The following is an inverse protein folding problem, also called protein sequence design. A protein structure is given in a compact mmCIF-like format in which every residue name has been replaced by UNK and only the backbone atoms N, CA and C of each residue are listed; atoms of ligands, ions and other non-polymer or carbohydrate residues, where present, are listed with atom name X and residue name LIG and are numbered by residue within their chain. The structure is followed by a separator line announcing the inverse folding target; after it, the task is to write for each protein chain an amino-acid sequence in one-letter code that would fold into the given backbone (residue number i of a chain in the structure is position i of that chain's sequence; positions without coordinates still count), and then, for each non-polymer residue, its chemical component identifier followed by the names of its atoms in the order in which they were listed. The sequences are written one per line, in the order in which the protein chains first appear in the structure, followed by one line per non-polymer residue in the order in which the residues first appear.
data_IF_629534879086
#
_entry.id   IF_629534879086
#
_cell.length_a   1.000
_cell.length_b   1.000
_cell.length_c   1.000
_cell.angle_alpha   90.00
_cell.angle_beta   90.00
_cell.angle_gamma   90.00
#
_symmetry.space_group_name_H-M   'P 1'
#
loop_
_entity.id
_entity.type
_entity.pdbx_description
1 polymer ?
#
# COMPACT_ATOMS: atom_id res chain seq x y z
N UNK A 1 -23.46 -0.20 -12.85
CA UNK A 1 -22.37 0.46 -13.33
C UNK A 1 -21.78 -0.96 -11.60
N UNK A 2 -21.16 -2.39 -11.97
CA UNK A 2 -20.55 -2.97 -11.84
C UNK A 2 -18.98 -3.09 -11.75
N UNK A 3 -18.45 -3.09 -10.66
CA UNK A 3 -16.88 -2.88 -10.34
C UNK A 3 -17.15 -3.91 -9.75
N UNK A 4 -15.43 -4.57 -10.26
CA UNK A 4 -14.51 -5.83 -10.46
C UNK A 4 -13.61 -5.42 -9.33
N UNK A 5 -13.68 -5.61 -7.78
CA UNK A 5 -12.67 -5.68 -6.84
C UNK A 5 -11.95 -6.93 -6.77
N UNK A 6 -10.61 -6.86 -6.92
CA UNK A 6 -10.00 -7.96 -6.15
C UNK A 6 -8.99 -7.97 -4.86
N UNK A 7 -9.55 -8.17 -3.75
CA UNK A 7 -8.83 -8.84 -2.54
C UNK A 7 -7.70 -9.91 -2.42
N UNK A 8 -6.43 -9.46 -2.14
CA UNK A 8 -5.14 -9.86 -2.61
C UNK A 8 -4.90 -10.51 -1.48
N UNK A 9 -5.07 -11.66 -0.74
CA UNK A 9 -5.11 -12.29 0.90
C UNK A 9 -3.62 -12.75 0.60
N UNK A 10 -2.63 -12.17 0.87
CA UNK A 10 -1.12 -12.86 1.42
C UNK A 10 -1.01 -12.30 2.68
N UNK A 11 0.23 -13.12 3.15
CA UNK A 11 0.92 -13.30 4.71
C UNK A 11 2.01 -13.00 4.09
N UNK A 12 2.57 -11.04 4.65
CA UNK A 12 3.92 -10.94 4.11
C UNK A 12 5.33 -11.59 5.34
N UNK A 13 6.08 -11.56 4.83
CA UNK A 13 7.39 -11.99 5.83
C UNK A 13 7.31 -10.52 5.96
N UNK A 14 7.61 -11.05 7.72
CA UNK A 14 8.49 -9.40 8.48
C UNK A 14 10.06 -9.25 7.73
N UNK A 15 10.31 -7.89 7.72
CA UNK A 15 11.15 -7.23 7.34
C UNK A 15 11.92 -7.52 6.03
N UNK A 16 11.24 -8.57 5.15
CA UNK A 16 11.47 -8.96 3.54
C UNK A 16 10.49 -7.60 2.75
N UNK A 17 10.99 -7.26 2.55
CA UNK A 17 10.55 -6.13 1.68
C UNK A 17 10.54 -6.67 0.30
N UNK A 18 11.82 -6.87 -0.30
CA UNK A 18 11.33 -8.04 -1.50
C UNK A 18 10.67 -9.03 -1.84
N UNK A 19 10.79 -9.89 -0.90
CA UNK A 19 9.88 -10.81 -1.23
C UNK A 19 8.68 -10.33 -1.06
N UNK A 20 8.36 -9.31 -0.35
CA UNK A 20 6.77 -9.18 -0.54
C UNK A 20 6.40 -8.39 -1.56
N UNK A 21 7.38 -7.43 -2.25
CA UNK A 21 6.90 -6.65 -3.53
C UNK A 21 7.19 -8.08 -4.57
N UNK A 22 7.88 -8.96 -4.88
CA UNK A 22 8.07 -9.98 -5.43
C UNK A 22 6.59 -10.24 -5.68
N UNK A 23 5.91 -10.77 -4.53
CA UNK A 23 4.47 -11.68 -4.31
C UNK A 23 3.57 -11.23 -4.44
N UNK A 24 3.67 -9.67 -3.81
CA UNK A 24 2.40 -8.65 -4.56
C UNK A 24 2.47 -8.37 -6.03
N UNK A 25 3.90 -8.20 -6.80
CA UNK A 25 3.80 -8.12 -8.46
C UNK A 25 3.00 -9.40 -8.83
N UNK A 26 3.21 -10.95 -8.28
CA UNK A 26 2.85 -12.34 -8.64
C UNK A 26 1.02 -11.93 -8.42
N UNK A 27 0.86 -11.91 -8.03
CA UNK A 27 -0.16 -11.97 -7.19
C UNK A 27 -1.02 -10.52 -8.26
N UNK A 28 -0.53 -10.06 -8.87
CA UNK A 28 -1.37 -8.72 -9.19
C UNK A 28 -1.23 -9.46 -11.07
N UNK A 29 -0.08 -9.69 -11.34
CA UNK A 29 0.05 -10.51 -12.45
C UNK A 29 -1.22 -11.79 -12.81
N UNK A 30 -1.33 -12.05 -12.06
CA UNK A 30 -2.10 -13.77 -11.66
C UNK A 30 -3.55 -13.35 -11.64
N UNK A 31 -4.10 -12.39 -10.88
CA UNK A 31 -5.07 -11.78 -10.77
C UNK A 31 -5.54 -10.94 -12.33
N UNK A 32 -4.66 -10.20 -13.21
CA UNK A 32 -5.28 -10.17 -14.31
C UNK A 32 -5.16 -11.08 -15.26
N UNK A 33 -4.23 -12.07 -15.30
CA UNK A 33 -4.49 -13.03 -15.92
C UNK A 33 -6.04 -14.04 -16.00
N UNK A 34 -6.17 -13.86 -14.46
CA UNK A 34 -7.47 -15.15 -14.21
C UNK A 34 -8.58 -13.76 -14.50
N UNK A 35 -8.51 -12.86 -14.23
CA UNK A 35 -9.70 -11.52 -14.00
C UNK A 35 -9.17 -10.59 -14.48
N UNK A 36 -9.28 -10.36 -15.95
CA UNK A 36 -8.43 -9.27 -16.99
C UNK A 36 -9.65 -8.45 -17.16
N UNK A 37 -11.17 -8.03 -16.36
CA UNK A 37 -12.00 -6.88 -15.63
C UNK A 37 -11.77 -6.68 -14.56
N UNK A 38 -11.22 -7.13 -13.59
CA UNK A 38 -10.52 -6.69 -12.53
C UNK A 38 -10.19 -4.85 -12.68
N UNK A 39 -10.68 -4.53 -11.83
CA UNK A 39 -10.70 -2.66 -11.56
C UNK A 39 -10.15 -2.12 -10.67
N UNK A 40 -10.10 -2.92 -9.44
CA UNK A 40 -9.63 -2.45 -8.46
C UNK A 40 -8.60 -3.47 -7.42
N UNK A 41 -7.48 -3.71 -7.23
CA UNK A 41 -6.71 -4.60 -6.49
C UNK A 41 -6.49 -4.27 -5.39
N UNK A 42 -6.72 -4.65 -3.80
CA UNK A 42 -6.43 -4.40 -2.68
C UNK A 42 -5.94 -5.25 -1.86
N UNK A 43 -4.75 -4.62 -1.22
CA UNK A 43 -3.58 -5.54 -0.72
C UNK A 43 -4.04 -5.63 1.23
N UNK A 44 -3.31 -6.70 1.82
CA UNK A 44 -3.21 -5.90 3.24
C UNK A 44 -2.68 -4.98 3.68
N UNK A 45 -2.78 -4.93 5.17
CA UNK A 45 -2.14 -3.91 6.31
C UNK A 45 -0.66 -4.40 6.02
N UNK A 46 0.22 -3.47 6.24
CA UNK A 46 1.69 -3.25 5.98
C UNK A 46 2.36 -4.60 5.13
N UNK A 47 1.65 -4.49 3.82
CA UNK A 47 1.58 -5.55 2.79
C UNK A 47 3.19 -5.44 2.28
N UNK A 48 4.34 -4.49 2.31
CA UNK A 48 5.51 -4.07 2.25
C UNK A 48 6.04 -4.93 3.27
N UNK A 49 6.10 -4.91 4.60
CA UNK A 49 6.61 -4.75 5.78
C UNK A 49 6.69 -6.06 6.62
N UNK A 50 5.14 -6.80 6.58
CA UNK A 50 4.71 -7.70 7.85
C UNK A 50 4.66 -6.70 8.66
N UNK A 51 3.80 -7.49 9.80
CA UNK A 51 2.85 -6.63 10.71
C UNK A 51 3.69 -6.57 11.92
N UNK A 52 4.56 -7.54 12.48
CA UNK A 52 4.96 -8.05 13.75
C UNK A 52 6.73 -7.30 13.73
N UNK A 53 7.00 -6.12 13.72
CA UNK A 53 8.32 -5.83 13.79
C UNK A 53 8.36 -4.97 15.08
N UNK A 54 9.93 -4.90 15.37
CA UNK A 54 10.71 -3.49 16.37
C UNK A 54 10.68 -2.15 14.91
N UNK A 55 10.56 -1.15 16.15
CA UNK A 55 10.76 -0.09 15.94
C UNK A 55 11.88 0.09 14.81
N UNK A 56 13.32 -0.39 15.27
CA UNK A 56 14.10 -0.43 14.10
C UNK A 56 13.88 -1.16 12.91
N UNK A 57 13.34 -2.14 13.07
CA UNK A 57 13.00 -2.91 11.36
C UNK A 57 11.68 -1.87 10.66
N UNK A 58 10.40 -1.50 11.23
CA UNK A 58 10.06 -0.52 10.91
C UNK A 58 10.90 0.84 10.32
N UNK A 59 11.69 1.37 10.91
CA UNK A 59 12.36 2.45 10.27
C UNK A 59 13.05 2.21 9.24
N UNK A 60 13.52 0.89 9.04
CA UNK A 60 14.40 0.59 8.20
C UNK A 60 14.03 0.50 6.84
N UNK A 61 12.69 -0.28 6.97
CA UNK A 61 11.40 -0.28 5.94
C UNK A 61 10.67 0.73 5.62
N UNK A 62 10.40 1.96 6.44
CA UNK A 62 9.41 2.97 5.63
C UNK A 62 10.15 3.93 4.58
N UNK A 63 9.19 3.71 3.85
CA UNK A 63 9.44 4.48 2.52
C UNK A 63 8.69 6.07 2.76
N UNK A 64 8.87 7.08 2.00
CA UNK A 64 7.85 8.16 1.63
C UNK A 64 6.93 8.17 0.74
N UNK A 65 5.95 8.23 0.51
CA UNK A 65 5.08 8.28 -0.70
C UNK A 65 5.30 8.92 -1.85
N UNK A 66 5.91 10.02 -2.03
CA UNK A 66 6.84 10.52 -3.05
C UNK A 66 8.05 9.29 -4.52
N UNK A 67 8.65 8.60 -3.16
CA UNK A 67 10.45 8.16 -4.28
C UNK A 67 10.20 7.30 -3.80
N UNK A 68 9.39 6.61 -3.29
CA UNK A 68 9.79 5.09 -2.82
C UNK A 68 10.11 4.14 -3.56
N UNK A 69 10.27 3.00 -3.87
CA UNK A 69 10.99 1.98 -4.39
C UNK A 69 10.07 1.10 -5.36
N UNK A 70 8.48 0.77 -4.03
CA UNK A 70 7.92 0.02 -4.11
C UNK A 70 6.69 1.16 -4.72
N UNK A 71 6.24 2.23 -5.01
CA UNK A 71 5.89 3.54 -5.06
C UNK A 71 6.10 2.90 -7.28
N UNK A 72 7.50 2.88 -7.12
CA UNK A 72 7.73 2.75 -8.56
C UNK A 72 7.38 1.32 -9.65
N UNK A 73 7.45 0.52 -8.57
CA UNK A 73 7.42 -1.27 -8.99
C UNK A 73 6.01 -1.52 -9.25
N UNK A 74 5.21 -1.23 -8.08
CA UNK A 74 3.57 -1.23 -7.91
C UNK A 74 2.81 -0.41 -9.06
N UNK A 75 2.80 0.83 -8.65
CA UNK A 75 2.90 1.63 -10.25
C UNK A 75 2.85 1.30 -11.96
N UNK A 76 4.04 1.03 -11.45
CA UNK A 76 4.68 0.05 -12.74
C UNK A 76 3.00 -0.60 -13.58
N UNK A 77 3.05 -1.55 -12.24
CA UNK A 77 1.77 -2.74 -12.75
C UNK A 77 0.59 -2.14 -12.88
N UNK A 78 0.47 -1.03 -12.20
CA UNK A 78 -0.87 -0.28 -12.34
C UNK A 78 -1.35 -0.01 -13.25
N UNK A 79 -0.05 0.82 -14.26
CA UNK A 79 -0.40 1.96 -15.38
C UNK A 79 0.03 0.33 -16.49
N UNK A 80 0.52 -0.67 -16.14
CA UNK A 80 0.55 -1.48 -17.30
C UNK A 80 -0.96 -1.94 -17.21
N UNK A 81 -1.34 -2.51 -16.57
CA UNK A 81 -2.83 -2.68 -16.65
C UNK A 81 -4.06 -1.79 -16.39
N UNK A 82 -4.18 -1.15 -16.52
CA UNK A 82 -4.98 0.73 -16.17
C UNK A 82 -5.94 -0.08 -14.89
N UNK A 83 -5.22 -0.07 -14.14
CA UNK A 83 -5.92 -0.51 -12.74
C UNK A 83 -5.76 0.28 -11.40
N UNK A 84 -6.72 0.05 -10.74
CA UNK A 84 -6.36 1.28 -9.28
C UNK A 84 -5.60 -0.40 -8.36
N UNK A 85 -4.62 0.62 -7.06
CA UNK A 85 -4.29 -0.40 -6.73
C UNK A 85 -4.42 0.26 -5.22
N UNK A 86 -4.62 -0.68 -4.07
CA UNK A 86 -4.45 -0.19 -2.86
C UNK A 86 -3.56 -1.05 -2.03
N UNK A 87 -2.70 -0.51 -1.02
CA UNK A 87 -1.85 -1.16 -0.31
C UNK A 87 -1.10 -0.78 1.16
N UNK A 88 -1.22 -1.37 1.82
CA UNK A 88 -0.58 -0.85 3.21
C UNK A 88 0.91 -1.19 3.68
N UNK A 89 1.48 -0.19 4.05
CA UNK A 89 3.06 0.18 4.03
C UNK A 89 3.53 0.65 5.64
N UNK A 90 4.62 1.02 6.26
CA UNK A 90 5.03 1.37 6.95
C UNK A 90 5.86 3.16 6.23
N UNK A 91 4.72 4.02 6.33
CA UNK A 91 4.91 5.57 5.88
C UNK A 91 6.15 5.78 6.42
N UNK A 92 7.18 6.82 6.15
CA UNK A 92 8.02 7.88 6.45
C UNK A 92 7.77 8.99 6.12
N UNK A 93 7.75 10.49 7.26
CA UNK A 93 7.08 11.44 7.14
C UNK A 93 8.17 12.48 6.52
N UNK A 94 7.55 12.95 5.41
CA UNK A 94 8.56 13.80 4.51
C UNK A 94 9.38 14.46 4.88
N UNK A 95 8.51 15.60 5.93
CA UNK A 95 9.27 16.62 6.59
C UNK A 95 10.12 16.19 7.82
N UNK A 96 9.53 15.39 8.99
CA UNK A 96 10.47 14.69 10.14
C UNK A 96 10.41 12.91 9.64
N UNK A 97 11.49 13.09 9.21
CA UNK A 97 12.17 11.41 8.53
C UNK A 97 12.04 10.35 10.02
N UNK A 98 12.13 10.75 11.26
CA UNK A 98 11.81 9.60 12.61
C UNK A 98 10.47 9.55 12.79
N UNK A 99 9.60 10.56 12.22
CA UNK A 99 8.25 10.09 12.21
C UNK A 99 7.85 9.11 11.36
N UNK A 100 7.33 8.03 11.82
CA UNK A 100 6.43 6.95 10.91
C UNK A 100 5.12 7.00 11.29
N UNK A 101 4.18 6.48 10.15
CA UNK A 101 3.06 5.93 9.91
C UNK A 101 2.71 4.68 9.24
N UNK A 102 1.05 3.98 10.17
CA UNK A 102 0.84 2.60 9.46
C UNK A 102 -0.13 3.27 8.47
N UNK A 103 0.26 3.36 6.97
CA UNK A 103 -0.84 4.00 5.89
C UNK A 103 -0.87 3.05 4.67
N UNK A 104 -2.15 3.23 4.37
CA UNK A 104 -2.80 2.60 3.23
C UNK A 104 -2.10 3.36 2.07
N UNK A 105 -1.56 3.11 0.68
CA UNK A 105 -1.60 4.72 -0.29
C UNK A 105 -2.24 3.92 -1.64
N UNK A 106 -3.52 4.82 -1.91
CA UNK A 106 -4.16 4.56 -3.49
C UNK A 106 -3.23 4.80 -4.77
N UNK A 107 -3.16 3.84 -5.64
CA UNK A 107 -2.26 4.36 -6.26
C UNK A 107 -3.62 4.42 -7.77
N UNK A 108 -3.25 5.07 -8.82
CA UNK A 108 -4.25 5.35 -9.96
C UNK A 108 -3.87 4.71 -10.52
N UNK A 109 -4.39 4.38 -11.92
CA UNK A 109 -4.34 3.94 -13.42
C UNK A 109 -2.78 4.23 -14.30
N UNK A 110 -3.18 5.29 -13.98
CA UNK A 110 -1.25 5.91 -14.53
C UNK A 110 0.37 5.04 -14.07
N UNK A 111 -0.23 4.84 -12.04
CA UNK A 111 0.74 4.05 -11.68
C UNK A 111 0.96 5.19 -10.49
N UNK A 112 0.38 6.41 -10.47
CA UNK A 112 0.77 7.89 -9.98
C UNK A 112 0.23 7.65 -8.25
N UNK A 113 0.80 7.52 -7.21
CA UNK A 113 0.39 7.66 -5.77
C UNK A 113 -1.21 9.00 -6.02
N UNK A 114 -2.25 8.66 -5.47
CA UNK A 114 -3.64 9.85 -5.75
C UNK A 114 -3.50 10.25 -3.90
N UNK A 115 -3.19 9.33 -3.07
CA UNK A 115 -2.64 10.11 -1.70
C UNK A 115 -2.81 8.76 -1.20
N UNK A 116 -2.42 9.13 0.78
CA UNK A 116 -2.47 7.90 1.54
C UNK A 116 -3.06 8.47 2.70
N UNK A 117 -3.72 7.34 3.18
CA UNK A 117 -4.38 7.25 4.41
C UNK A 117 -3.51 6.97 5.20
N UNK A 118 -3.41 7.62 6.63
CA UNK A 118 -3.06 7.22 7.66
C UNK A 118 -3.56 6.87 8.72
N UNK A 119 -3.63 5.68 9.37
CA UNK A 119 -4.23 4.73 10.21
C UNK A 119 -4.70 6.07 11.34
N UNK A 120 -5.13 6.22 12.37
CA UNK A 120 -6.19 7.02 12.71
C UNK A 120 -5.88 6.51 14.12
N UNK A 121 -6.45 5.30 14.42
CA UNK A 121 -6.18 4.04 15.27
C UNK A 121 -5.20 2.77 15.55
N UNK A 122 -3.73 3.73 15.77
CA UNK A 122 -2.85 2.43 16.01
C UNK A 122 -3.32 1.62 17.06
N UNK A 123 -3.30 0.13 16.77
CA UNK A 123 -3.14 -0.94 17.78
C UNK A 123 -2.38 -1.22 18.56
N UNK A 124 -2.87 -1.55 19.77
CA UNK A 124 -1.43 -1.85 20.98
C UNK A 124 0.03 -1.00 20.17
N UNK A 125 0.46 -2.12 19.95
CA UNK A 125 2.43 -2.15 19.57
C UNK A 125 2.54 -1.40 18.74
N UNK A 126 1.76 -1.25 17.61
CA UNK A 126 1.88 0.02 16.52
C UNK A 126 2.06 1.04 17.04
N UNK A 127 1.25 1.75 18.66
CA UNK A 127 1.51 3.09 19.07
C UNK A 127 3.31 2.98 19.31
N UNK A 128 3.69 1.94 19.70
CA UNK A 128 5.71 1.85 19.47
C UNK A 128 6.21 2.57 18.22
N UNK A 129 6.19 2.73 17.75
CA UNK A 129 6.80 2.75 16.07
C UNK A 129 5.70 3.87 15.13
N UNK A 130 4.59 4.07 15.43
CA UNK A 130 3.98 4.83 14.38
C UNK A 130 3.45 5.91 15.32
N UNK A 131 2.81 6.88 14.59
CA UNK A 131 1.92 8.07 15.36
C UNK A 131 0.44 7.74 14.47
N UNK A 132 -0.43 8.17 15.20
CA UNK A 132 -1.52 8.28 14.57
C UNK A 132 -1.92 9.00 13.47
N UNK A 133 -2.53 8.97 12.54
CA UNK A 133 -3.03 9.95 11.28
C UNK A 133 -4.56 10.72 11.98
N UNK A 134 -4.79 11.64 11.37
CA UNK A 134 -5.86 12.72 11.99
C UNK A 134 -7.27 12.79 10.42
N UNK A 135 -6.95 11.94 9.50
CA UNK A 135 -7.68 12.68 8.34
C UNK A 135 -8.42 11.54 7.95
N UNK A 136 -9.20 11.51 7.40
CA UNK A 136 -10.06 10.07 6.58
C UNK A 136 -10.39 10.79 5.07
N UNK A 137 -9.15 10.96 4.12
CA UNK A 137 -9.19 11.07 3.06
C UNK A 137 -9.88 10.52 1.88
N UNK A 138 -10.98 11.03 0.70
CA UNK A 138 -11.55 10.27 -0.23
C UNK A 138 -11.24 10.61 -1.36
N UNK A 139 -10.96 9.80 -2.31
CA UNK A 139 -10.20 10.05 -3.72
C UNK A 139 -11.49 10.07 -4.72
N UNK A 140 -11.70 10.70 -5.85
CA UNK A 140 -12.79 10.75 -6.74
C UNK A 140 -11.85 10.14 -7.93
N UNK A 141 -12.57 8.92 -8.00
CA UNK A 141 -12.18 7.89 -9.39
C UNK A 141 -12.76 7.85 -10.14
N UNK A 142 -13.02 7.39 -11.60
CA UNK A 142 -13.67 6.99 -12.40
C UNK A 142 -14.53 5.39 -12.18
N UNK A 143 -14.17 4.80 -10.91
CA UNK A 143 -14.77 3.79 -10.21
C UNK A 143 -15.89 4.24 -9.31
N UNK A 144 -15.78 5.60 -9.29
CA UNK A 144 -16.53 6.43 -7.86
C UNK A 144 -15.76 6.85 -6.35
N UNK A 145 -15.94 7.23 -5.64
CA UNK A 145 -15.09 7.88 -4.58
C UNK A 145 -15.14 6.32 -3.71
N UNK A 146 -13.43 6.32 -3.53
CA UNK A 146 -12.69 5.34 -2.39
C UNK A 146 -12.01 6.12 -1.18
#
# INVERSE_FOLDING_TARGET
MTIRVSCAQIWPRLGDKEYNLQKMEQYIQQTMTEYPDTQLIVFPELATSGYEGTVEQFQALAETTEDGERIHRIGSLAAKYGIYIVYGFPERDMIHTDVLYNSAVLIDKDGKPMGTYRKVHPFASEKTWCRAGCEFPVFDTDLGRL
#
